data_IF_655298112236
#
_entry.id   IF_655298112236
#
_cell.length_a   1.000
_cell.length_b   1.000
_cell.length_c   1.000
_cell.angle_alpha   90.00
_cell.angle_beta   90.00
_cell.angle_gamma   90.00
#
_symmetry.space_group_name_H-M   'P 1'
#
loop_
_entity.id
_entity.type
_entity.pdbx_description
1 polymer ?
#
# COMPACT_ATOMS: atom_id res chain seq x y z
N UNK A 1 9.03 -23.59 4.89
CA UNK A 1 8.19 -22.64 5.74
C UNK A 1 8.02 -20.97 4.61
N UNK A 2 9.21 -20.89 4.31
CA UNK A 2 9.56 -19.02 3.72
C UNK A 2 8.90 -19.74 2.46
N UNK A 3 9.50 -20.88 1.87
CA UNK A 3 9.35 -20.93 0.33
C UNK A 3 7.76 -21.07 0.32
N UNK A 4 7.23 -22.06 1.05
CA UNK A 4 5.79 -22.40 0.80
C UNK A 4 5.11 -20.84 1.00
N UNK A 5 5.44 -19.74 1.61
CA UNK A 5 4.57 -18.74 2.03
C UNK A 5 4.92 -17.53 1.19
N UNK A 6 5.88 -18.06 -0.10
CA UNK A 6 6.31 -17.04 -0.68
C UNK A 6 5.22 -17.75 -2.31
N UNK A 7 5.08 -18.85 -2.72
CA UNK A 7 4.55 -19.29 -3.35
C UNK A 7 2.99 -19.06 -3.33
N UNK A 8 2.22 -19.21 -2.14
CA UNK A 8 0.91 -18.75 -1.54
C UNK A 8 0.67 -17.09 -1.99
N UNK A 9 2.39 -16.54 -1.39
CA UNK A 9 1.74 -14.86 -1.86
C UNK A 9 2.02 -14.42 -3.54
N UNK A 10 2.91 -15.28 -4.29
CA UNK A 10 3.27 -14.89 -5.46
C UNK A 10 1.35 -16.05 -6.09
N UNK A 11 1.05 -17.13 -5.44
CA UNK A 11 -0.27 -17.19 -6.16
C UNK A 11 -1.52 -16.09 -6.17
N UNK A 12 -1.10 -16.00 -4.85
CA UNK A 12 -2.36 -14.87 -4.02
C UNK A 12 -2.08 -13.51 -4.94
N UNK A 13 -1.15 -12.88 -5.37
CA UNK A 13 -0.61 -11.62 -6.01
C UNK A 13 -1.01 -12.08 -8.07
N UNK A 14 -0.73 -13.15 -7.87
CA UNK A 14 -1.25 -14.12 -9.45
C UNK A 14 -2.71 -13.56 -9.74
N UNK A 15 -3.09 -14.05 -8.44
CA UNK A 15 -4.75 -14.37 -8.63
C UNK A 15 -5.60 -12.75 -9.22
N UNK A 16 -4.58 -12.10 -8.11
CA UNK A 16 -5.35 -10.57 -8.61
C UNK A 16 -4.46 -9.82 -9.72
N UNK A 17 -4.99 -9.71 -10.25
CA UNK A 17 -4.97 -8.55 -11.73
C UNK A 17 -5.32 -7.18 -10.97
N UNK A 18 -5.46 -6.86 -9.99
CA UNK A 18 -5.94 -5.60 -9.25
C UNK A 18 -5.53 -5.34 -7.94
N UNK A 19 -4.54 -4.80 -7.70
CA UNK A 19 -4.12 -4.09 -6.59
C UNK A 19 -3.90 -5.35 -4.51
N UNK A 20 -3.04 -4.31 -4.11
CA UNK A 20 -2.84 -4.55 -3.20
C UNK A 20 -3.16 -3.87 -1.87
N UNK A 21 -4.31 -4.48 -1.15
CA UNK A 21 -4.88 -3.85 -0.47
C UNK A 21 -4.33 -3.77 1.04
N UNK A 22 -4.03 -2.09 1.75
CA UNK A 22 -3.00 -2.08 2.66
C UNK A 22 -3.74 -0.96 3.14
N UNK A 23 -3.12 -1.04 4.67
CA UNK A 23 -3.35 -0.28 5.97
C UNK A 23 -2.69 1.06 6.08
N UNK A 24 -2.51 1.84 5.89
CA UNK A 24 -2.29 3.13 6.59
C UNK A 24 -2.92 3.50 7.93
N UNK A 25 -1.76 4.10 8.58
CA UNK A 25 -1.88 4.79 9.63
C UNK A 25 -1.59 5.96 10.43
N UNK A 26 -2.55 6.91 10.46
CA UNK A 26 -2.08 8.36 10.42
C UNK A 26 -1.80 8.65 11.72
N UNK A 27 -1.36 9.88 11.85
CA UNK A 27 -0.69 10.41 13.02
C UNK A 27 -1.54 10.12 14.32
N UNK A 28 -2.77 10.40 13.76
CA UNK A 28 -4.00 10.38 14.97
C UNK A 28 -4.80 8.92 15.29
N UNK A 29 -3.52 7.75 14.64
CA UNK A 29 -3.79 6.54 14.62
C UNK A 29 -4.93 5.76 13.92
N UNK A 30 -5.60 6.50 13.54
CA UNK A 30 -6.95 6.44 12.92
C UNK A 30 -6.48 5.34 11.32
N UNK A 31 -6.76 4.18 11.04
CA UNK A 31 -6.62 3.08 9.92
C UNK A 31 -7.42 3.82 8.72
N UNK A 32 -6.72 3.87 7.51
CA UNK A 32 -7.09 4.36 6.51
C UNK A 32 -6.92 2.57 5.34
N UNK A 33 -8.13 2.02 4.82
CA UNK A 33 -7.78 1.09 3.77
C UNK A 33 -7.65 1.16 2.32
N UNK A 34 -6.44 1.12 1.90
CA UNK A 34 -6.06 1.59 0.66
C UNK A 34 -5.29 0.62 -0.37
N UNK A 35 -5.32 0.88 -1.50
CA UNK A 35 -5.20 -0.21 -2.92
C UNK A 35 -3.98 0.32 -3.06
N UNK A 36 -3.06 -0.40 -3.15
CA UNK A 36 -2.03 -0.16 -3.73
C UNK A 36 -1.83 -1.26 -4.90
N UNK A 37 -1.63 -0.38 -6.48
CA UNK A 37 -1.48 -0.60 -7.32
C UNK A 37 -0.58 -0.33 -8.23
N UNK A 38 0.42 -1.47 -9.20
CA UNK A 38 1.09 -0.72 -10.62
C UNK A 38 0.28 -0.21 -11.37
N UNK A 39 1.03 0.87 -12.06
CA UNK A 39 0.19 1.30 -13.50
C UNK A 39 1.28 1.56 -14.37
N UNK A 40 0.88 1.79 -15.31
CA UNK A 40 1.65 1.20 -16.54
C UNK A 40 1.31 3.10 -17.46
N UNK A 41 2.26 4.14 -17.18
CA UNK A 41 1.97 5.60 -17.52
C UNK A 41 2.91 5.77 -18.36
N UNK A 42 2.93 6.43 -19.92
CA UNK A 42 3.28 6.43 -20.78
C UNK A 42 4.94 5.68 -21.28
N UNK A 43 4.22 3.96 -20.94
CA UNK A 43 5.98 3.38 -20.81
C UNK A 43 6.56 2.64 -19.57
N UNK A 44 6.26 3.65 -18.57
CA UNK A 44 7.03 3.01 -17.26
C UNK A 44 5.79 2.55 -16.10
N UNK A 45 6.68 2.21 -15.62
CA UNK A 45 6.02 1.31 -14.34
C UNK A 45 5.89 2.04 -12.95
N UNK A 46 4.88 2.41 -12.70
CA UNK A 46 4.92 3.24 -11.78
C UNK A 46 3.88 2.72 -10.38
N UNK A 47 4.14 2.71 -8.72
CA UNK A 47 3.53 2.04 -7.96
C UNK A 47 2.67 3.31 -7.83
N UNK A 48 0.92 3.06 -7.29
CA UNK A 48 -0.25 3.88 -6.90
C UNK A 48 -0.64 3.61 -5.71
N UNK A 49 -1.33 4.54 -5.26
CA UNK A 49 -2.24 4.91 -4.11
C UNK A 49 -3.69 4.65 -4.60
N UNK A 50 -4.04 3.94 -4.92
CA UNK A 50 -5.57 4.73 -5.79
C UNK A 50 -6.37 4.31 -4.77
N UNK A 51 -7.61 3.72 -4.39
CA UNK A 51 -8.72 3.75 -3.87
C UNK A 51 -8.58 3.76 -2.24
N UNK A 52 -9.78 4.63 -1.47
CA UNK A 52 -9.00 5.17 -0.42
C UNK A 52 -8.13 6.33 -0.01
N UNK A 53 -7.50 6.70 -1.09
CA UNK A 53 -6.12 7.38 -1.00
C UNK A 53 -6.99 9.03 -0.73
N UNK A 54 -7.72 9.37 -1.41
CA UNK A 54 -8.72 10.51 -1.21
C UNK A 54 -9.26 10.88 0.25
N UNK A 55 -10.19 10.00 0.64
CA UNK A 55 -10.61 9.64 2.08
C UNK A 55 -9.54 10.27 2.95
N UNK A 56 -8.27 9.62 2.74
CA UNK A 56 -6.78 10.01 3.47
C UNK A 56 -6.68 11.51 3.22
N UNK A 57 -6.11 12.05 2.17
CA UNK A 57 -6.06 13.20 2.02
C UNK A 57 -6.96 14.16 2.91
N UNK A 58 -8.28 14.08 2.37
CA UNK A 58 -9.19 14.77 3.26
C UNK A 58 -9.12 14.70 4.74
N UNK A 59 -9.04 13.81 5.53
CA UNK A 59 -8.97 13.18 6.71
C UNK A 59 -7.77 14.17 7.22
N UNK A 60 -6.59 14.09 6.67
CA UNK A 60 -5.62 14.44 7.05
C UNK A 60 -5.38 16.18 6.79
N UNK A 61 -5.98 16.46 5.88
CA UNK A 61 -5.71 17.69 5.24
C UNK A 61 -4.47 18.26 4.51
N UNK A 62 -4.27 16.57 4.17
CA UNK A 62 -2.62 16.96 2.99
C UNK A 62 -3.27 18.52 1.97
N UNK A 63 -2.18 18.90 1.41
CA UNK A 63 -2.19 19.89 0.42
C UNK A 63 -0.87 19.54 -0.23
N UNK A 64 -0.86 20.09 -1.67
CA UNK A 64 0.23 20.41 -2.82
C UNK A 64 1.57 20.57 -2.19
N UNK A 65 2.76 19.92 -2.11
CA UNK A 65 3.67 20.03 -1.76
C UNK A 65 4.34 19.87 0.02
N UNK A 66 3.08 19.55 0.51
CA UNK A 66 3.68 19.25 1.68
C UNK A 66 4.39 17.39 1.62
N UNK A 67 5.25 17.24 2.40
CA UNK A 67 6.11 16.10 2.58
C UNK A 67 6.26 15.39 4.11
N UNK A 68 5.52 14.12 3.73
CA UNK A 68 5.20 13.08 4.79
C UNK A 68 6.09 11.99 4.98
N UNK A 69 6.96 11.56 5.79
CA UNK A 69 7.66 10.67 6.08
C UNK A 69 6.35 9.18 6.10
N UNK A 70 7.08 8.34 5.46
CA UNK A 70 5.80 7.11 5.42
C UNK A 70 6.82 5.85 6.13
N UNK A 71 6.38 5.46 7.03
CA UNK A 71 6.63 4.18 7.85
C UNK A 71 6.31 3.09 7.31
N UNK A 72 7.42 1.64 7.55
CA UNK A 72 6.49 0.21 7.77
C UNK A 72 7.22 -0.03 8.94
N UNK A 73 6.03 -1.09 9.47
CA UNK A 73 6.43 -1.91 10.59
C UNK A 73 6.49 -3.13 10.22
N UNK A 74 7.51 -4.18 10.19
CA UNK A 74 7.65 -5.85 10.12
C UNK A 74 7.27 -6.13 11.60
N UNK A 75 6.07 -6.79 11.05
CA UNK A 75 5.32 -7.57 11.88
C UNK A 75 5.54 -8.95 12.02
N UNK A 76 6.54 -9.49 12.78
CA UNK A 76 7.19 -10.89 12.14
C UNK A 76 8.58 -11.53 12.45
N UNK A 77 8.97 -12.70 13.39
CA UNK A 77 10.29 -12.45 13.55
C UNK A 77 11.21 -12.36 12.70
N UNK A 78 12.07 -11.60 12.81
CA UNK A 78 13.57 -12.11 12.30
C UNK A 78 14.17 -13.16 13.35
N UNK A 79 14.12 -14.45 13.11
CA UNK A 79 14.60 -15.69 13.49
C UNK A 79 15.27 -16.20 12.40
#
# INVERSE_FOLDING_TARGET
MEEEARIIHEKYLKIRKTGLIVVLVDPLSKRHVVDLRKWKISGNLVYVISTGWWDMVIANKFKVGDVYPVWYFRFGQAK
#
